data_IF_442213933155
#
_entry.id   IF_442213933155
#
_cell.length_a   1.000
_cell.length_b   1.000
_cell.length_c   1.000
_cell.angle_alpha   90.00
_cell.angle_beta   90.00
_cell.angle_gamma   90.00
#
_symmetry.space_group_name_H-M   'P 1'
#
loop_
_entity.id
_entity.type
_entity.pdbx_description
1 polymer ?
#
# COMPACT_ATOMS: atom_id res chain seq x y z
N UNK A 1 -3.71 12.22 4.64
CA UNK A 1 -3.15 11.39 2.96
C UNK A 1 -3.14 10.58 3.83
N UNK A 2 -2.94 9.09 3.08
CA UNK A 2 -2.39 8.00 4.12
C UNK A 2 -0.98 7.79 3.25
N UNK A 3 -0.04 7.55 3.60
CA UNK A 3 1.57 7.27 3.21
C UNK A 3 2.02 5.91 3.69
N UNK A 4 2.02 5.72 2.32
CA UNK A 4 2.12 3.95 2.27
C UNK A 4 3.49 3.73 1.94
N UNK A 5 4.79 4.96 1.44
CA UNK A 5 6.20 4.87 1.65
C UNK A 5 6.57 4.65 3.75
N UNK A 6 5.91 5.44 4.13
CA UNK A 6 6.39 5.52 5.47
C UNK A 6 5.87 4.47 6.32
N UNK A 7 4.71 3.56 5.30
CA UNK A 7 3.69 2.65 6.58
C UNK A 7 4.94 1.49 5.85
N UNK A 8 5.41 1.55 4.95
CA UNK A 8 6.55 0.32 4.72
C UNK A 8 7.80 0.02 5.45
N UNK A 9 8.29 1.43 5.44
CA UNK A 9 9.22 1.39 6.56
C UNK A 9 9.13 1.19 7.49
N UNK A 10 8.11 1.00 8.39
CA UNK A 10 7.64 0.90 9.56
C UNK A 10 7.14 -0.94 9.37
N UNK A 11 7.12 -1.41 8.77
CA UNK A 11 7.00 -2.74 8.20
C UNK A 11 7.98 -3.17 7.95
N UNK A 12 9.37 -2.56 7.86
CA UNK A 12 10.56 -3.54 7.71
C UNK A 12 10.95 -3.37 6.72
N UNK A 13 10.49 -2.79 5.30
CA UNK A 13 11.22 -2.35 4.08
C UNK A 13 12.49 -1.50 3.99
N UNK A 14 13.52 -2.10 3.39
CA UNK A 14 14.56 -1.28 3.20
C UNK A 14 14.67 -0.21 1.84
N UNK A 15 15.26 0.99 2.08
CA UNK A 15 15.33 1.48 1.40
C UNK A 15 15.61 1.57 0.02
N UNK A 16 16.39 0.19 -0.35
CA UNK A 16 16.69 0.08 -1.50
C UNK A 16 15.33 -0.65 -1.77
N UNK A 17 14.84 -1.52 -0.89
CA UNK A 17 13.56 -1.96 -1.75
C UNK A 17 12.19 -1.33 -2.00
N UNK A 18 12.28 -0.45 -1.43
CA UNK A 18 11.29 0.69 -1.86
C UNK A 18 11.66 1.57 -3.28
N UNK A 19 12.95 1.49 -2.75
CA UNK A 19 13.66 2.01 -4.76
C UNK A 19 12.97 1.49 -5.52
N UNK A 20 13.58 0.06 -5.63
CA UNK A 20 13.31 -1.48 -6.52
C UNK A 20 11.78 -1.21 -6.85
N UNK A 21 10.95 -0.92 -5.63
CA UNK A 21 9.49 -1.23 -6.10
C UNK A 21 8.48 0.25 -5.80
N UNK A 22 9.61 1.42 -6.09
CA UNK A 22 8.95 2.59 -6.30
C UNK A 22 7.73 2.92 -7.00
N UNK A 23 7.73 2.60 -8.39
CA UNK A 23 6.09 3.08 -9.05
C UNK A 23 4.76 2.26 -8.51
N UNK A 24 5.34 0.66 -8.19
CA UNK A 24 4.30 -0.26 -7.99
C UNK A 24 3.74 0.16 -6.12
N UNK A 25 4.70 0.95 -5.58
CA UNK A 25 4.55 1.40 -4.20
C UNK A 25 3.06 2.85 -4.51
N UNK A 26 4.28 3.72 -5.39
CA UNK A 26 3.62 4.76 -5.34
C UNK A 26 2.12 4.81 -6.42
N UNK A 27 1.68 3.79 -6.96
CA UNK A 27 0.37 3.72 -7.56
C UNK A 27 -0.41 2.93 -6.79
N UNK A 28 -0.08 2.43 -5.55
CA UNK A 28 -1.05 1.77 -4.67
C UNK A 28 -1.32 3.04 -3.73
N UNK A 29 -0.65 3.92 -3.54
CA UNK A 29 -0.21 4.76 -2.44
C UNK A 29 -1.89 5.82 -3.17
N UNK A 30 -1.39 5.99 -4.54
CA UNK A 30 -2.55 6.99 -5.12
C UNK A 30 -3.97 6.40 -5.16
N UNK A 31 -3.94 5.04 -5.32
CA UNK A 31 -5.06 4.14 -5.57
C UNK A 31 -5.94 4.29 -3.78
N UNK A 32 -5.08 4.29 -2.96
CA UNK A 32 -5.62 3.90 -1.39
C UNK A 32 -6.26 5.55 -1.76
N UNK A 33 -5.28 6.93 -1.45
CA UNK A 33 -5.32 7.57 -1.58
C UNK A 33 -7.35 8.27 -1.91
N UNK A 34 -7.07 7.81 -3.30
CA UNK A 34 -8.24 8.36 -4.42
C UNK A 34 -9.29 7.90 -3.58
N UNK A 35 -9.58 6.39 -2.88
CA UNK A 35 -10.56 5.76 -2.59
C UNK A 35 -10.99 6.47 -1.47
N UNK A 36 -9.61 6.87 -0.66
CA UNK A 36 -10.47 7.08 0.98
C UNK A 36 -10.66 8.72 0.72
N UNK A 37 -10.45 9.83 -0.15
CA UNK A 37 -10.69 10.84 -0.87
C UNK A 37 -12.26 10.53 -1.02
N UNK A 38 -12.73 9.71 -1.97
CA UNK A 38 -14.32 9.60 -2.69
C UNK A 38 -14.85 8.91 -1.76
N UNK A 39 -14.97 8.52 -0.39
CA UNK A 39 -15.40 7.61 0.24
C UNK A 39 -15.17 8.39 1.82
N UNK A 40 -15.61 9.29 2.63
CA UNK A 40 -15.30 10.13 3.71
C UNK A 40 -15.79 9.03 4.91
N UNK A 41 -16.61 7.97 4.33
CA UNK A 41 -16.59 7.19 5.68
C UNK A 41 -15.74 5.82 5.67
N UNK A 42 -14.83 5.80 4.51
CA UNK A 42 -13.75 4.56 4.06
C UNK A 42 -13.04 4.48 5.18
N UNK A 43 -12.52 3.20 5.61
CA UNK A 43 -11.53 3.17 6.63
C UNK A 43 -10.13 2.04 6.01
N UNK A 44 -9.12 2.31 6.14
CA UNK A 44 -8.24 1.33 5.42
C UNK A 44 -7.43 0.21 6.78
N UNK A 45 -8.06 -1.14 6.55
CA UNK A 45 -7.81 -1.91 7.77
C UNK A 45 -6.55 -2.67 7.54
N UNK A 46 -6.12 -2.90 6.67
CA UNK A 46 -4.68 -3.65 6.28
C UNK A 46 -4.41 -3.35 4.96
N UNK A 47 -3.01 -3.88 5.12
CA UNK A 47 -2.21 -3.46 3.66
C UNK A 47 -1.23 -5.01 4.01
N UNK A 48 -1.66 -6.24 3.00
CA UNK A 48 -0.29 -7.12 3.44
C UNK A 48 0.18 -7.43 2.02
N UNK A 49 1.44 -7.86 2.01
CA UNK A 49 2.60 -7.68 0.73
C UNK A 49 2.95 -9.28 0.70
N UNK A 50 3.25 -9.16 -0.34
CA UNK A 50 4.39 -10.83 -0.85
C UNK A 50 4.52 -10.31 -1.87
N UNK A 51 6.50 -11.09 -2.37
CA UNK A 51 6.71 -11.38 -3.52
C UNK A 51 6.05 -12.46 -3.74
N UNK A 52 6.21 -12.48 -4.90
CA UNK A 52 5.49 -13.35 -6.08
C UNK A 52 6.68 -14.25 -6.61
N UNK A 53 7.90 -13.82 -6.00
CA UNK A 53 9.00 -14.95 -6.70
C UNK A 53 10.28 -15.03 -5.69
N UNK A 54 11.07 -15.87 -6.00
CA UNK A 54 12.22 -16.23 -5.06
C UNK A 54 13.14 -14.72 -5.16
N UNK A 55 13.50 -14.25 -6.55
CA UNK A 55 14.47 -12.66 -6.52
C UNK A 55 13.74 -11.44 -6.29
N UNK A 56 12.68 -11.62 -5.40
CA UNK A 56 11.41 -10.27 -4.92
C UNK A 56 11.68 -9.33 -5.73
N UNK A 57 11.47 -9.69 -7.22
CA UNK A 57 11.22 -8.63 -8.36
C UNK A 57 9.37 -8.23 -8.31
N UNK A 58 9.21 -9.01 -8.09
CA UNK A 58 7.52 -9.05 -8.41
C UNK A 58 6.42 -9.00 -7.09
N UNK A 59 7.04 -7.77 -6.38
CA UNK A 59 6.04 -7.43 -5.44
C UNK A 59 4.75 -7.06 -5.64
N UNK A 60 3.67 -8.29 -4.17
CA UNK A 60 2.38 -7.64 -5.01
C UNK A 60 1.95 -7.57 -3.32
N UNK A 61 0.82 -6.35 -3.37
CA UNK A 61 -0.24 -6.10 -2.47
C UNK A 61 -1.62 -6.54 -2.10
N UNK A 62 -2.26 -6.77 -0.85
CA UNK A 62 -3.47 -7.03 -1.19
C UNK A 62 -3.84 -5.23 -0.27
N UNK A 63 -4.98 -5.22 -0.17
CA UNK A 63 -5.28 -3.76 0.58
C UNK A 63 -7.06 -3.74 0.90
N UNK A 64 -7.22 -4.06 2.06
CA UNK A 64 -8.59 -4.26 2.45
C UNK A 64 -8.59 -2.71 3.23
N UNK A 65 -10.23 -2.17 2.26
CA UNK A 65 -10.38 -0.97 2.66
C UNK A 65 -12.30 -1.39 2.79
N UNK A 66 -12.29 -0.87 4.06
CA UNK A 66 -13.91 -0.97 4.55
C UNK A 66 -14.68 0.40 4.72
N UNK A 67 -15.84 0.68 3.80
CA UNK A 67 -16.70 1.77 4.14
C UNK A 67 -17.59 1.11 5.12
N UNK A 68 -18.03 2.24 5.97
CA UNK A 68 -18.58 2.27 7.32
C UNK A 68 -20.12 3.23 6.37
N UNK A 69 -20.97 2.07 6.48
CA UNK A 69 -22.40 2.51 6.53
C UNK A 69 -22.80 3.42 7.72
N UNK A 70 -22.77 4.26 7.66
CA UNK A 70 -23.45 5.12 9.27
C UNK A 70 -24.89 5.25 9.59
#
# INVERSE_FOLDING_TARGET
>A
MFDMFNYLKMKGFTNEELVNHFEKIEEMNQNINDILNKNPNAVLKKIEFKYLDEEKTKLNFEINIEVINR
#
